data_IF_513100032306
#
_entry.id   IF_513100032306
#
_cell.length_a   1.000
_cell.length_b   1.000
_cell.length_c   1.000
_cell.angle_alpha   90.00
_cell.angle_beta   90.00
_cell.angle_gamma   90.00
#
_symmetry.space_group_name_H-M   'P 1'
#
loop_
_entity.id
_entity.type
_entity.pdbx_description
1 polymer ?
#
# COMPACT_ATOMS: atom_id res chain seq x y z
N UNK A 1 -0.49 -4.76 46.96
CA UNK A 1 0.43 -6.13 48.48
C UNK A 1 1.64 -5.57 47.36
N UNK A 2 2.76 -5.80 48.54
CA UNK A 2 3.85 -5.11 48.86
C UNK A 2 5.03 -6.58 48.80
N UNK A 3 6.44 -6.40 48.14
CA UNK A 3 7.60 -7.24 48.31
C UNK A 3 8.38 -7.42 46.89
N UNK A 4 9.57 -6.82 46.59
CA UNK A 4 10.74 -7.26 47.28
C UNK A 4 12.11 -6.49 46.85
N UNK A 5 12.51 -5.99 47.69
CA UNK A 5 13.88 -5.31 47.72
C UNK A 5 15.04 -5.71 46.72
N UNK A 6 15.78 -4.77 46.17
CA UNK A 6 17.60 -5.33 46.48
C UNK A 6 18.34 -3.74 46.03
N UNK A 7 18.91 -3.26 47.38
CA UNK A 7 19.75 -2.69 47.11
C UNK A 7 21.25 -2.98 46.59
N UNK A 8 21.60 -1.94 45.85
CA UNK A 8 23.38 -2.10 45.57
C UNK A 8 23.38 -0.52 44.99
N UNK A 9 24.62 -0.25 45.77
CA UNK A 9 25.81 0.47 45.57
C UNK A 9 25.76 1.49 44.43
N UNK A 10 26.08 2.58 44.61
CA UNK A 10 26.14 3.61 43.47
C UNK A 10 28.18 4.21 43.39
N UNK A 11 28.36 3.39 41.99
CA UNK A 11 29.57 3.87 41.43
C UNK A 11 29.38 4.48 40.61
N UNK A 12 30.29 6.12 40.85
CA UNK A 12 30.24 6.75 40.23
C UNK A 12 31.16 6.99 38.51
N UNK A 13 30.17 6.83 37.27
CA UNK A 13 31.19 6.95 36.11
C UNK A 13 30.43 8.12 35.77
N UNK A 14 31.32 8.87 35.55
CA UNK A 14 32.00 9.98 34.80
C UNK A 14 31.48 9.65 33.07
N UNK A 15 30.45 10.47 33.34
CA UNK A 15 29.77 10.31 31.67
C UNK A 15 30.27 11.39 31.11
N UNK A 16 30.92 10.87 30.16
CA UNK A 16 31.83 11.50 28.52
C UNK A 16 30.11 12.02 27.97
N UNK A 17 29.89 12.98 27.97
CA UNK A 17 28.58 13.10 26.71
C UNK A 17 29.18 13.21 25.24
N UNK A 18 29.05 11.86 24.73
CA UNK A 18 29.07 12.26 23.32
C UNK A 18 27.84 12.30 22.60
N UNK A 19 27.96 14.00 21.79
CA UNK A 19 26.68 14.23 21.17
C UNK A 19 26.58 13.38 20.18
N UNK A 20 25.71 12.56 19.82
CA UNK A 20 25.78 11.75 18.21
C UNK A 20 24.64 12.66 18.11
N UNK A 21 25.13 13.73 16.82
CA UNK A 21 24.78 14.46 15.95
C UNK A 21 23.91 13.37 14.89
N UNK A 22 22.57 13.06 14.99
CA UNK A 22 21.66 12.10 14.15
C UNK A 22 20.99 12.80 13.25
N UNK A 23 21.95 13.27 11.85
CA UNK A 23 21.51 13.69 10.79
C UNK A 23 20.88 13.40 10.22
N UNK A 24 19.25 13.03 9.93
CA UNK A 24 18.27 12.74 9.51
C UNK A 24 18.94 12.45 7.60
N UNK A 25 19.04 11.78 7.60
CA UNK A 25 19.75 11.75 5.58
C UNK A 25 18.24 11.51 4.87
N UNK A 26 18.21 12.75 4.61
CA UNK A 26 17.00 12.97 3.83
C UNK A 26 17.64 12.28 2.50
N UNK A 27 16.68 10.87 2.06
CA UNK A 27 17.09 10.26 0.97
C UNK A 27 16.29 10.94 -0.15
N UNK A 28 16.58 11.55 -0.84
CA UNK A 28 16.51 12.52 -2.01
C UNK A 28 15.48 11.45 -2.92
N UNK A 29 14.09 11.33 -3.01
CA UNK A 29 13.12 11.04 -4.05
C UNK A 29 13.73 11.40 -5.51
N UNK A 30 14.22 10.14 -5.89
CA UNK A 30 15.03 10.04 -7.17
C UNK A 30 13.89 10.61 -8.12
N UNK A 31 14.18 11.56 -8.83
CA UNK A 31 13.21 11.89 -10.17
C UNK A 31 13.15 11.01 -10.75
N UNK A 32 11.67 10.53 -11.38
CA UNK A 32 11.20 9.60 -12.33
C UNK A 32 11.74 9.41 -13.58
N UNK A 33 12.64 8.70 -14.37
CA UNK A 33 12.87 9.39 -15.70
C UNK A 33 11.70 9.29 -16.36
N UNK A 34 11.62 9.79 -17.35
CA UNK A 34 10.50 9.96 -18.29
C UNK A 34 11.03 9.10 -19.63
N UNK A 35 10.46 7.99 -19.79
CA UNK A 35 11.26 7.68 -21.08
C UNK A 35 9.62 7.83 -22.05
N UNK A 36 9.71 8.30 -23.34
CA UNK A 36 8.96 9.31 -23.91
C UNK A 36 7.70 10.09 -23.28
N UNK A 37 7.40 11.10 -23.02
CA UNK A 37 6.60 11.76 -22.09
C UNK A 37 5.66 10.82 -20.71
N UNK A 38 6.19 9.73 -20.50
CA UNK A 38 5.60 8.80 -19.44
C UNK A 38 6.84 8.92 -18.38
N UNK A 39 5.96 8.66 -16.93
CA UNK A 39 6.56 8.58 -15.92
C UNK A 39 5.85 7.51 -15.36
N UNK A 40 6.71 6.31 -15.21
CA UNK A 40 6.76 4.88 -14.38
C UNK A 40 6.70 4.92 -12.97
N UNK A 41 4.99 4.73 -12.60
CA UNK A 41 4.96 4.50 -11.16
C UNK A 41 5.31 3.42 -10.45
N UNK A 42 5.93 2.54 -10.76
CA UNK A 42 6.03 1.12 -10.25
C UNK A 42 6.73 1.01 -9.13
N UNK A 43 7.64 1.77 -8.79
CA UNK A 43 8.76 1.48 -7.69
C UNK A 43 8.23 2.27 -6.46
N UNK A 44 8.91 1.80 -5.03
CA UNK A 44 9.05 2.81 -3.74
C UNK A 44 6.91 3.17 -3.40
N UNK A 45 6.27 2.22 -3.37
CA UNK A 45 5.32 2.11 -3.34
C UNK A 45 5.36 1.78 -1.51
N UNK A 46 4.18 2.11 -1.23
CA UNK A 46 4.07 1.38 0.61
C UNK A 46 2.63 1.02 0.61
N UNK A 47 2.08 0.13 1.37
CA UNK A 47 1.06 -0.67 1.53
C UNK A 47 0.41 -0.62 2.93
N UNK A 48 -0.62 -0.86 3.23
CA UNK A 48 -1.41 -0.96 4.71
C UNK A 48 -2.86 -1.01 4.57
N UNK A 49 -3.15 -1.62 5.09
CA UNK A 49 -4.57 -1.94 5.61
C UNK A 49 -5.74 -0.83 5.93
N UNK A 50 -6.62 -0.48 5.70
CA UNK A 50 -7.58 0.23 6.43
C UNK A 50 -8.00 0.32 7.94
N UNK A 51 -7.78 -1.19 7.99
CA UNK A 51 -8.18 -1.79 9.73
C UNK A 51 -7.17 -1.06 10.75
N UNK A 52 -5.93 -0.72 9.87
CA UNK A 52 -4.88 0.06 10.96
C UNK A 52 -4.57 1.54 10.35
N UNK A 53 -5.35 2.35 9.58
CA UNK A 53 -5.24 3.53 9.09
C UNK A 53 -6.63 4.40 9.34
N UNK A 54 -6.69 5.10 10.68
CA UNK A 54 -7.96 6.09 10.83
C UNK A 54 -7.96 6.80 10.04
N UNK A 55 -7.28 7.59 8.98
CA UNK A 55 -7.04 8.40 8.66
C UNK A 55 -7.74 8.86 7.20
N UNK A 56 -8.57 9.81 6.93
CA UNK A 56 -8.97 10.28 5.24
C UNK A 56 -8.43 9.85 4.06
N UNK A 57 -8.55 9.68 3.48
CA UNK A 57 -7.73 9.51 1.85
C UNK A 57 -7.37 11.02 1.26
N UNK A 58 -8.22 12.15 1.85
CA UNK A 58 -7.80 13.74 2.13
C UNK A 58 -6.11 13.51 3.24
N UNK A 59 -5.82 13.07 4.16
CA UNK A 59 -4.84 13.22 4.76
C UNK A 59 -3.60 12.25 4.69
N UNK A 60 -4.17 11.01 4.00
CA UNK A 60 -3.14 9.53 3.58
C UNK A 60 -2.32 10.34 2.17
N UNK A 61 -3.56 10.97 1.77
CA UNK A 61 -2.81 11.89 0.07
C UNK A 61 -1.76 12.45 0.48
N UNK A 62 -1.27 13.11 1.80
CA UNK A 62 -0.47 14.44 1.82
C UNK A 62 0.96 14.28 2.12
N UNK A 63 1.68 15.27 1.95
CA UNK A 63 3.69 15.10 2.63
C UNK A 63 3.11 14.72 4.17
N UNK A 64 2.48 15.41 4.97
CA UNK A 64 2.15 15.41 6.19
C UNK A 64 2.01 14.10 6.87
N UNK A 65 1.05 13.42 6.03
CA UNK A 65 1.17 11.87 6.68
C UNK A 65 2.29 11.36 6.71
N UNK A 66 2.86 10.73 7.67
CA UNK A 66 3.62 9.69 7.95
C UNK A 66 3.21 8.41 7.93
N UNK A 67 3.07 7.35 7.07
CA UNK A 67 3.02 5.87 7.05
C UNK A 67 3.95 4.86 7.66
N UNK A 68 3.96 5.73 8.51
CA UNK A 68 4.80 4.46 9.65
C UNK A 68 4.30 2.82 9.67
N UNK A 69 5.23 2.19 9.60
CA UNK A 69 4.88 0.77 9.69
C UNK A 69 4.31 0.27 8.75
N UNK A 70 4.01 0.77 7.80
CA UNK A 70 3.86 0.32 6.41
C UNK A 70 4.79 -0.41 5.57
N UNK A 71 4.15 -1.50 4.41
CA UNK A 71 5.18 -2.37 3.95
C UNK A 71 5.04 -2.01 2.63
N UNK A 72 6.67 -2.42 2.37
CA UNK A 72 6.75 -2.21 0.76
C UNK A 72 6.24 -2.83 -0.14
N UNK A 73 5.93 -2.12 -1.20
CA UNK A 73 5.14 -2.54 -2.41
C UNK A 73 5.87 -2.40 -3.94
N UNK A 74 5.76 -3.40 -4.70
CA UNK A 74 6.11 -2.73 -6.43
C UNK A 74 4.86 -3.00 -6.86
N UNK A 75 4.62 -2.14 -8.29
CA UNK A 75 3.30 -2.24 -8.56
C UNK A 75 3.79 -2.58 -10.28
N UNK A 76 3.32 -3.43 -10.94
CA UNK A 76 2.10 -4.12 -10.50
C UNK A 76 2.53 -5.32 -8.96
N UNK A 77 1.42 -5.66 -8.57
CA UNK A 77 1.53 -6.14 -6.98
C UNK A 77 -0.09 -6.92 -6.41
N UNK A 78 0.12 -7.73 -6.01
CA UNK A 78 -1.35 -8.19 -5.07
C UNK A 78 -0.76 -7.27 -3.85
N UNK A 79 -2.05 -7.45 -2.54
CA UNK A 79 -1.72 -7.59 -1.31
C UNK A 79 -0.76 -8.57 -0.98
N UNK A 80 -1.20 -9.62 -0.96
CA UNK A 80 -0.48 -10.74 -0.80
C UNK A 80 0.75 -10.92 -0.88
N UNK A 81 1.12 -10.89 -2.35
CA UNK A 81 2.28 -11.18 -2.76
C UNK A 81 3.31 -9.78 -1.88
N UNK A 82 2.60 -8.47 -2.07
CA UNK A 82 3.64 -7.78 -0.99
C UNK A 82 4.13 -7.97 0.31
N UNK A 83 2.95 -8.62 0.92
CA UNK A 83 3.08 -9.19 2.20
C UNK A 83 3.87 -10.34 2.20
N UNK A 84 4.03 -11.19 1.30
CA UNK A 84 4.91 -12.16 1.26
C UNK A 84 6.46 -12.18 0.88
N UNK A 85 6.44 -10.86 -0.01
CA UNK A 85 7.63 -10.09 -0.17
C UNK A 85 8.46 -9.31 1.28
N UNK A 86 7.10 -8.84 1.85
CA UNK A 86 7.96 -8.38 3.19
C UNK A 86 8.06 -8.99 4.25
N UNK A 87 8.05 -10.24 3.93
CA UNK A 87 7.88 -11.62 5.01
C UNK A 87 7.05 -11.57 5.83
N UNK A 88 5.95 -11.22 6.14
CA UNK A 88 4.76 -11.68 6.85
C UNK A 88 3.76 -12.85 6.58
N UNK A 89 3.90 -13.35 5.55
CA UNK A 89 3.76 -15.04 5.29
C UNK A 89 4.98 -15.47 4.55
N UNK A 90 4.79 -16.73 4.62
CA UNK A 90 6.10 -17.76 4.42
C UNK A 90 5.32 -17.63 2.99
N UNK A 91 6.53 -18.80 2.21
CA UNK A 91 5.91 -18.97 0.34
C UNK A 91 5.21 -19.75 0.62
N UNK A 92 3.42 -19.33 -0.72
CA UNK A 92 2.49 -19.75 -0.44
C UNK A 92 3.06 -21.22 -1.04
N UNK A 93 3.74 -21.16 -1.98
CA UNK A 93 4.13 -22.57 -2.87
C UNK A 93 4.67 -23.46 -2.19
N UNK A 94 5.25 -23.28 -1.16
CA UNK A 94 5.68 -24.36 -0.07
C UNK A 94 4.59 -25.19 0.71
N UNK A 95 4.60 -26.42 0.28
CA UNK A 95 4.03 -27.27 1.67
C UNK A 95 2.56 -26.84 1.54
N UNK A 96 2.27 -26.32 2.99
CA UNK A 96 0.57 -26.06 3.45
C UNK A 96 0.52 -24.73 3.69
N UNK A 97 2.06 -23.78 3.14
CA UNK A 97 1.72 -22.11 4.24
C UNK A 97 0.67 -21.62 3.27
N UNK A 98 0.25 -22.03 1.89
CA UNK A 98 -0.84 -20.81 1.85
C UNK A 98 -2.42 -21.36 2.66
N UNK A 99 -2.77 -22.74 3.42
CA UNK A 99 -3.47 -22.60 4.04
C UNK A 99 -3.48 -21.94 5.45
N UNK A 100 -2.47 -21.51 5.43
CA UNK A 100 -1.52 -20.73 7.17
C UNK A 100 -1.96 -19.26 7.01
N UNK A 101 -2.16 -19.08 5.65
CA UNK A 101 -2.69 -17.45 5.42
C UNK A 101 -4.19 -17.56 5.90
N UNK A 102 -4.09 -16.48 6.74
CA UNK A 102 -5.80 -15.67 7.06
C UNK A 102 -6.62 -15.74 6.39
N UNK A 103 -7.80 -16.61 5.85
CA UNK A 103 -8.75 -16.28 4.88
C UNK A 103 -8.32 -17.03 3.97
N UNK A 104 -7.76 -17.89 3.90
CA UNK A 104 -7.08 -18.78 2.75
C UNK A 104 -6.90 -20.28 3.41
N UNK A 105 -7.70 -20.59 4.60
CA UNK A 105 -8.36 -21.66 4.64
C UNK A 105 -9.92 -21.88 4.11
N UNK A 106 -10.22 -23.33 3.64
CA UNK A 106 -11.82 -23.54 3.64
C UNK A 106 -11.68 -24.86 3.99
N UNK A 107 -13.14 -25.51 3.83
CA UNK A 107 -13.67 -26.82 3.97
C UNK A 107 -12.76 -28.16 2.73
N UNK A 108 -12.02 -29.10 3.22
CA UNK A 108 -11.69 -29.88 2.24
C UNK A 108 -12.57 -30.01 1.18
N UNK A 109 -12.44 -30.27 0.41
CA UNK A 109 -13.93 -30.65 -1.06
C UNK A 109 -14.43 -29.61 -1.75
N UNK A 110 -14.34 -28.27 -0.70
CA UNK A 110 -15.09 -27.65 -1.36
C UNK A 110 -14.03 -25.97 -2.48
N UNK A 111 -15.10 -25.68 -3.50
CA UNK A 111 -14.08 -24.89 -3.99
C UNK A 111 -14.06 -23.51 -3.25
N UNK A 112 -12.88 -22.90 -3.08
CA UNK A 112 -12.90 -21.92 -2.29
C UNK A 112 -13.36 -20.66 -3.12
N UNK A 113 -13.26 -20.58 -4.71
CA UNK A 113 -13.46 -19.63 -5.43
C UNK A 113 -15.28 -19.12 -5.43
N UNK A 114 -15.81 -19.94 -4.62
CA UNK A 114 -17.39 -20.31 -4.68
C UNK A 114 -17.91 -19.75 -3.14
N UNK A 115 -16.52 -19.66 -2.06
CA UNK A 115 -16.84 -19.05 -1.11
C UNK A 115 -16.98 -17.99 -0.60
N UNK A 116 -18.02 -17.63 0.05
CA UNK A 116 -17.74 -15.78 0.89
C UNK A 116 -16.16 -16.12 1.55
N UNK A 117 -15.60 -14.81 1.97
CA UNK A 117 -14.68 -13.99 2.40
C UNK A 117 -14.95 -14.32 3.82
N UNK A 118 -15.05 -15.20 4.80
CA UNK A 118 -15.15 -14.92 6.08
C UNK A 118 -14.82 -13.53 6.93
N UNK A 119 -15.65 -13.61 8.25
CA UNK A 119 -15.65 -12.12 8.47
C UNK A 119 -14.51 -11.66 8.88
N UNK A 120 -13.76 -12.94 9.49
CA UNK A 120 -12.06 -12.33 9.91
C UNK A 120 -11.44 -12.38 9.24
N UNK A 121 -11.89 -12.54 7.50
CA UNK A 121 -10.20 -12.11 6.49
C UNK A 121 -9.67 -10.78 6.55
N UNK A 122 -8.71 -10.73 6.76
CA UNK A 122 -7.68 -9.67 6.79
C UNK A 122 -7.93 -8.94 5.45
N UNK A 123 -7.94 -9.57 4.32
CA UNK A 123 -7.99 -9.23 2.82
C UNK A 123 -9.64 -8.30 3.00
N UNK A 124 -10.68 -8.73 3.63
CA UNK A 124 -11.94 -8.79 3.47
C UNK A 124 -12.19 -6.49 2.92
N UNK A 125 -11.25 -6.07 3.96
CA UNK A 125 -11.29 -4.51 4.09
C UNK A 125 -10.26 -3.92 2.93
N UNK A 126 -10.69 -2.83 2.80
CA UNK A 126 -9.74 -1.92 1.49
C UNK A 126 -8.23 -1.88 2.19
N UNK A 127 -7.02 -1.70 1.27
CA UNK A 127 -6.01 -1.46 1.27
C UNK A 127 -5.72 -0.63 0.94
N UNK A 128 -4.29 0.74 1.29
CA UNK A 128 -4.18 2.04 0.95
C UNK A 128 -2.61 1.59 0.43
N UNK A 129 -2.57 1.78 -1.18
CA UNK A 129 -1.09 2.31 -1.64
C UNK A 129 -1.17 3.31 -1.73
N UNK A 130 -0.11 4.19 -1.22
CA UNK A 130 0.80 5.35 -1.01
C UNK A 130 2.01 5.53 -2.14
N UNK A 131 2.01 6.92 -2.68
CA UNK A 131 3.32 6.58 -3.28
C UNK A 131 3.89 8.32 -3.15
N UNK A 132 4.96 8.49 -3.04
CA UNK A 132 5.70 9.94 -3.33
C UNK A 132 6.54 9.72 -4.39
N UNK A 133 6.34 10.84 -5.12
CA UNK A 133 7.05 10.82 -6.40
C UNK A 133 7.17 12.58 -6.87
N UNK A 134 8.04 12.50 -7.76
CA UNK A 134 7.95 14.49 -8.70
C UNK A 134 7.74 14.22 -10.03
N UNK A 135 6.79 15.12 -10.37
CA UNK A 135 7.17 15.31 -11.90
C UNK A 135 8.40 15.81 -12.09
N UNK A 136 9.05 15.08 -13.72
CA UNK A 136 10.12 15.66 -14.10
C UNK A 136 9.66 17.07 -15.24
N UNK A 137 10.37 18.11 -14.99
CA UNK A 137 10.38 19.49 -15.58
C UNK A 137 10.00 19.54 -16.91
N UNK A 138 9.96 18.65 -17.43
CA UNK A 138 9.62 18.61 -18.72
C UNK A 138 7.64 18.25 -18.91
N UNK A 139 7.04 17.98 -17.75
CA UNK A 139 5.94 18.23 -17.60
C UNK A 139 5.49 19.42 -17.65
N UNK A 140 5.94 20.52 -17.10
CA UNK A 140 5.56 21.83 -16.37
C UNK A 140 4.49 21.96 -17.41
N UNK A 141 4.67 22.35 -18.38
CA UNK A 141 3.31 23.57 -19.05
C UNK A 141 2.79 22.46 -20.01
N UNK A 142 2.52 21.01 -19.67
CA UNK A 142 1.71 20.17 -20.29
C UNK A 142 0.57 19.77 -19.69
N UNK A 143 -0.75 18.64 -19.87
CA UNK A 143 -1.26 18.12 -19.55
C UNK A 143 -1.16 16.83 -19.20
N UNK A 144 -1.57 16.61 -17.72
CA UNK A 144 -0.90 15.46 -16.80
C UNK A 144 -1.92 14.42 -16.69
N UNK A 145 -1.33 13.62 -17.12
CA UNK A 145 -2.76 12.30 -17.44
C UNK A 145 -2.11 11.06 -16.06
N UNK A 146 -3.04 11.11 -15.59
CA UNK A 146 -2.52 10.16 -14.29
C UNK A 146 -3.06 8.37 -14.89
N UNK A 147 -2.80 7.20 -15.32
CA UNK A 147 -2.65 6.26 -16.20
C UNK A 147 -2.75 4.89 -15.37
N UNK A 148 -3.84 4.07 -14.95
CA UNK A 148 -3.57 2.82 -14.47
C UNK A 148 -3.76 1.76 -15.45
N UNK A 149 -2.84 0.53 -16.13
CA UNK A 149 -3.58 -0.48 -16.81
C UNK A 149 -4.77 -1.44 -15.94
N UNK A 150 -4.77 -1.80 -14.91
CA UNK A 150 -5.69 -2.10 -13.94
C UNK A 150 -5.74 -1.97 -12.84
N UNK A 151 -7.03 -1.91 -11.75
CA UNK A 151 -6.67 -1.76 -10.30
C UNK A 151 -8.07 -2.97 -10.25
N UNK A 152 -7.76 -3.82 -9.37
CA UNK A 152 -8.58 -5.17 -8.84
C UNK A 152 -8.52 -5.40 -7.46
N UNK A 153 -9.95 -4.74 -7.03
CA UNK A 153 -11.37 -4.43 -8.22
C UNK A 153 -11.78 -2.74 -8.18
N UNK A 154 -11.91 -1.79 -7.00
CA UNK A 154 -12.63 -1.05 -7.11
C UNK A 154 -11.72 -0.14 -6.27
N UNK A 155 -11.25 1.34 -6.32
CA UNK A 155 -10.48 2.26 -5.55
C UNK A 155 -10.98 3.59 -5.87
N UNK A 156 -10.49 4.06 -4.57
CA UNK A 156 -10.96 5.41 -4.38
C UNK A 156 -9.25 6.14 -4.58
N UNK A 157 -8.84 6.89 -5.37
CA UNK A 157 -8.02 7.67 -5.83
C UNK A 157 -7.88 9.21 -5.53
N UNK A 158 -6.71 9.23 -4.70
CA UNK A 158 -6.42 10.51 -4.42
C UNK A 158 -5.04 11.00 -4.61
N UNK A 159 -4.56 12.31 -4.83
CA UNK A 159 -3.92 12.67 -5.14
C UNK A 159 -3.28 14.31 -4.79
N UNK A 160 -2.25 14.86 -3.68
CA UNK A 160 -2.52 15.58 -2.78
C UNK A 160 -3.52 16.32 -1.91
N UNK A 161 -4.02 15.29 -1.51
CA UNK A 161 -5.32 15.58 -0.54
C UNK A 161 -6.59 15.63 -1.46
N UNK A 162 -7.04 16.09 -2.91
CA UNK A 162 -7.67 16.07 -3.58
C UNK A 162 -7.74 14.66 -3.64
N UNK A 163 -9.50 14.15 -3.92
CA UNK A 163 -9.99 13.10 -4.65
C UNK A 163 -10.43 13.21 -5.98
N UNK A 164 -9.52 12.35 -6.77
CA UNK A 164 -9.43 12.76 -8.26
C UNK A 164 -10.28 11.34 -8.87
N UNK A 165 -10.93 10.03 -8.08
CA UNK A 165 -11.73 9.30 -8.87
C UNK A 165 -12.37 8.53 -7.25
N UNK A 166 -13.77 7.92 -7.61
CA UNK A 166 -14.37 7.23 -6.44
C UNK A 166 -14.50 6.28 -7.08
N UNK A 167 -15.03 4.96 -6.07
CA UNK A 167 -15.64 3.50 -6.20
C UNK A 167 -16.36 3.62 -7.61
N UNK A 168 -17.23 4.52 -7.74
CA UNK A 168 -18.48 4.55 -8.94
C UNK A 168 -17.74 4.55 -9.88
N UNK A 169 -16.62 5.15 -10.44
CA UNK A 169 -16.27 4.94 -11.42
C UNK A 169 -14.78 4.43 -11.71
N UNK A 170 -14.09 3.74 -10.46
CA UNK A 170 -13.06 2.84 -10.71
C UNK A 170 -13.47 1.55 -10.10
N UNK A 171 -14.10 0.51 -10.93
CA UNK A 171 -14.62 -0.75 -10.84
C UNK A 171 -14.68 -1.47 -12.09
N UNK A 172 -13.38 -2.75 -11.45
CA UNK A 172 -13.07 -4.02 -12.79
C UNK A 172 -11.71 -3.75 -13.00
N UNK A 173 -11.65 -5.18 -13.47
CA UNK A 173 -9.94 -5.11 -12.94
C UNK A 173 -9.45 -5.15 -14.50
N UNK A 174 -9.97 -5.45 -15.40
CA UNK A 174 -9.44 -5.34 -17.03
C UNK A 174 -9.79 -3.26 -17.80
N UNK A 175 -10.31 -2.69 -16.57
CA UNK A 175 -10.66 -1.28 -17.40
C UNK A 175 -8.83 -0.71 -17.41
N UNK A 176 -8.87 -0.19 -18.03
CA UNK A 176 -7.66 0.87 -18.07
C UNK A 176 -8.51 2.26 -17.69
N UNK A 177 -7.98 3.21 -16.91
CA UNK A 177 -8.71 4.00 -16.54
C UNK A 177 -7.83 5.58 -16.69
N UNK A 178 -7.92 6.63 -16.98
CA UNK A 178 -7.49 7.55 -17.25
C UNK A 178 -8.15 9.04 -16.41
N UNK A 179 -7.24 9.87 -15.77
CA UNK A 179 -7.84 11.25 -15.10
C UNK A 179 -7.09 11.75 -15.58
N UNK A 180 -7.53 13.33 -16.20
CA UNK A 180 -6.67 14.50 -16.22
C UNK A 180 -6.55 14.89 -15.01
N UNK A 181 -5.22 14.98 -14.27
CA UNK A 181 -4.76 15.46 -12.91
C UNK A 181 -3.84 16.66 -13.09
N UNK A 182 -3.96 17.47 -14.14
CA UNK A 182 -3.28 18.49 -14.21
C UNK A 182 -3.62 20.16 -13.33
N UNK A 183 -4.81 20.07 -12.77
CA UNK A 183 -5.36 20.98 -11.51
C UNK A 183 -4.78 20.46 -10.13
N UNK A 184 -4.81 19.34 -10.05
CA UNK A 184 -4.50 18.46 -8.77
C UNK A 184 -2.54 18.18 -8.08
N UNK A 185 -1.99 17.84 -9.41
CA UNK A 185 -0.88 17.95 -9.28
C UNK A 185 -0.17 19.25 -9.41
N UNK A 186 1.07 18.90 -8.71
CA UNK A 186 2.29 19.78 -7.73
C UNK A 186 3.27 19.77 -9.32
N UNK A 187 3.15 20.55 -9.93
CA UNK A 187 4.33 20.86 -10.89
C UNK A 187 5.71 21.15 -10.42
N UNK A 188 6.12 21.45 -9.55
CA UNK A 188 7.32 21.35 -8.41
C UNK A 188 7.04 20.76 -7.02
N UNK A 189 8.33 19.90 -7.11
CA UNK A 189 7.82 19.56 -5.11
C UNK A 189 7.60 17.92 -5.53
N UNK A 190 7.22 17.89 -4.15
CA UNK A 190 6.45 16.17 -3.74
C UNK A 190 4.94 16.26 -3.97
N UNK A 191 5.02 15.35 -4.67
CA UNK A 191 3.67 15.07 -5.27
C UNK A 191 3.19 13.51 -4.04
N UNK A 192 1.99 13.27 -3.92
CA UNK A 192 1.86 12.16 -2.97
C UNK A 192 0.34 11.79 -3.38
N UNK A 193 0.56 10.87 -4.20
CA UNK A 193 -1.10 9.38 -4.70
C UNK A 193 -1.37 8.34 -3.46
N UNK A 194 -2.25 8.18 -3.49
CA UNK A 194 -3.17 7.58 -2.10
C UNK A 194 -4.00 6.64 -3.27
N UNK A 195 -4.16 5.15 -3.26
CA UNK A 195 -5.36 4.40 -3.84
C UNK A 195 -5.92 3.99 -2.98
N UNK A 196 -7.12 3.84 -2.79
CA UNK A 196 -8.06 3.11 -1.47
C UNK A 196 -8.06 1.58 -2.44
N UNK A 197 -7.69 0.25 -2.21
CA UNK A 197 -8.18 -0.37 -3.25
C UNK A 197 -9.10 -1.41 -2.39
N UNK A 198 -10.17 -1.88 -2.88
CA UNK A 198 -11.38 -2.63 -2.66
C UNK A 198 -11.23 -4.11 -2.81
N UNK A 199 -11.48 -5.17 -2.29
CA UNK A 199 -11.47 -6.47 -3.18
C UNK A 199 -13.08 -6.69 -3.61
N UNK A 200 -13.18 -7.61 -4.81
CA UNK A 200 -14.39 -8.01 -4.92
C UNK A 200 -15.11 -8.00 -3.91
N UNK A 201 -16.69 -7.55 -4.66
CA UNK A 201 -17.58 -8.39 -4.41
C UNK A 201 -18.44 -9.25 -4.55
N UNK A 202 -18.92 -10.41 -4.32
CA UNK A 202 -19.76 -11.47 -4.96
C UNK A 202 -20.25 -11.66 -5.82
N UNK A 203 -21.00 -9.86 -6.61
CA UNK A 203 -21.53 -9.99 -7.59
C UNK A 203 -20.52 -9.16 -8.44
N UNK A 204 -19.14 -8.78 -8.52
CA UNK A 204 -18.35 -7.99 -9.05
C UNK A 204 -17.73 -8.88 -10.36
N UNK A 205 -17.70 -8.76 -11.43
CA UNK A 205 -17.23 -8.84 -12.19
C UNK A 205 -15.37 -9.21 -12.24
N UNK A 206 -15.17 -9.77 -11.04
CA UNK A 206 -13.88 -10.22 -10.88
C UNK A 206 -12.87 -10.96 -11.20
N UNK A 207 -11.42 -11.01 -11.04
CA UNK A 207 -10.76 -12.40 -11.01
C UNK A 207 -11.11 -13.72 -10.13
N UNK A 208 -11.32 -14.46 -10.88
CA UNK A 208 -11.17 -15.67 -10.15
C UNK A 208 -10.75 -16.84 -10.30
N UNK A 209 -10.18 -17.80 -9.96
CA UNK A 209 -9.57 -18.78 -10.30
C UNK A 209 -10.44 -20.30 -10.56
N UNK A 210 -11.57 -20.00 -10.08
CA UNK A 210 -12.65 -21.31 -10.53
C UNK A 210 -12.13 -22.44 -9.67
N UNK A 211 -11.36 -23.54 -10.03
CA UNK A 211 -11.59 -24.86 -9.34
C UNK A 211 -9.56 -25.04 -9.98
N UNK A 212 -9.01 -23.71 -10.27
CA UNK A 212 -7.54 -24.36 -11.05
C UNK A 212 -6.75 -24.45 -10.02
N UNK A 213 -6.76 -23.12 -8.86
CA UNK A 213 -5.74 -22.92 -7.86
C UNK A 213 -6.18 -24.40 -6.68
N UNK A 214 -5.32 -24.60 -5.99
CA UNK A 214 -5.34 -26.09 -4.94
C UNK A 214 -6.29 -26.17 -3.73
N UNK A 215 -6.95 -27.48 -3.66
CA UNK A 215 -7.59 -27.78 -3.02
C UNK A 215 -7.20 -28.13 -1.58
#
# INVERSE_FOLDING_TARGET
MIRRRRDCEMKRFLHVLIAVICVPALVPARAAQAAGGRVMLDTGWALQSTAYVRETGETVSTSGFRPVGWYRAKVPSTVLAALVDAKVYDDPYFGTNLRLIPGAAYPPGEVFSNLPMSPDNPFRVAWWYRKEFRLPGEFRDKTVWLHFNGINYRANIWLNGRRIAGTDEVAGAYRIYEFDISEAVRRDGANVLAVEVFPPRVDDLAITFVDWNPT
#
